data_IF_156268461745
#
_entry.id   IF_156268461745
#
_cell.length_a   1.000
_cell.length_b   1.000
_cell.length_c   1.000
_cell.angle_alpha   90.00
_cell.angle_beta   90.00
_cell.angle_gamma   90.00
#
_symmetry.space_group_name_H-M   'P 1'
#
loop_
_entity.id
_entity.type
_entity.pdbx_description
1 polymer ?
#
# COMPACT_ATOMS: atom_id res chain seq x y z
N UNK A 1 -27.95 -9.74 -6.14
CA UNK A 1 -26.69 -10.14 -6.37
C UNK A 1 -26.08 -10.71 -5.50
N UNK A 2 -25.32 -11.88 -5.34
CA UNK A 2 -24.39 -12.10 -4.03
C UNK A 2 -23.56 -11.54 -3.30
N UNK A 3 -22.87 -10.69 -4.32
CA UNK A 3 -21.90 -9.50 -3.56
C UNK A 3 -22.15 -8.31 -4.49
N UNK A 4 -21.79 -7.25 -3.43
CA UNK A 4 -22.15 -5.59 -4.23
C UNK A 4 -20.16 -5.29 -4.27
N UNK A 5 -19.58 -4.68 -4.79
CA UNK A 5 -18.14 -4.59 -4.77
C UNK A 5 -18.39 -3.27 -5.42
N UNK A 6 -17.62 -2.62 -4.69
CA UNK A 6 -17.45 -1.18 -4.69
C UNK A 6 -15.94 -0.49 -5.07
N UNK A 7 -16.06 0.20 -6.08
CA UNK A 7 -14.33 0.45 -6.52
C UNK A 7 -14.72 1.98 -7.32
N UNK A 8 -12.83 2.63 -7.21
CA UNK A 8 -12.90 3.50 -7.98
C UNK A 8 -12.56 3.46 -9.28
N UNK A 9 -12.48 4.67 -10.53
CA UNK A 9 -12.17 4.37 -11.72
C UNK A 9 -10.84 4.11 -11.82
N UNK A 10 -10.03 4.86 -10.81
CA UNK A 10 -8.60 4.94 -10.76
C UNK A 10 -7.89 3.48 -10.11
N UNK A 11 -8.65 2.54 -9.43
CA UNK A 11 -8.05 1.52 -9.20
C UNK A 11 -8.35 0.25 -9.98
N UNK A 12 -7.01 -0.70 -10.11
CA UNK A 12 -6.85 -1.95 -10.77
C UNK A 12 -7.21 -2.84 -9.62
N UNK A 13 -8.39 -3.61 -10.54
CA UNK A 13 -8.50 -5.34 -10.12
C UNK A 13 -8.72 -6.15 -10.62
N UNK A 14 -8.27 -6.97 -9.73
CA UNK A 14 -7.87 -8.39 -10.06
C UNK A 14 -9.12 -9.34 -10.17
N UNK A 15 -9.41 -9.26 -11.20
CA UNK A 15 -11.24 -10.35 -11.57
C UNK A 15 -11.13 -11.92 -10.93
N UNK A 16 -9.48 -11.91 -11.23
CA UNK A 16 -9.11 -13.50 -10.64
C UNK A 16 -9.10 -14.02 -9.50
N UNK A 17 -8.18 -12.83 -8.85
CA UNK A 17 -7.82 -12.92 -6.97
C UNK A 17 -9.25 -12.87 -6.23
N UNK A 18 -9.94 -11.43 -7.09
CA UNK A 18 -11.61 -11.29 -6.24
C UNK A 18 -12.20 -12.55 -6.47
N UNK A 19 -12.73 -13.14 -7.46
CA UNK A 19 -13.68 -14.27 -7.84
C UNK A 19 -12.90 -15.42 -6.83
N UNK A 20 -12.17 -15.46 -6.96
CA UNK A 20 -11.35 -16.30 -5.60
C UNK A 20 -11.38 -16.56 -4.54
N UNK A 21 -11.51 -14.58 -4.12
CA UNK A 21 -11.27 -14.80 -2.78
C UNK A 21 -13.16 -15.02 -2.37
N UNK A 22 -13.76 -14.12 -3.42
CA UNK A 22 -15.75 -14.21 -3.10
C UNK A 22 -16.00 -15.61 -3.32
N UNK A 23 -15.63 -16.46 -3.66
CA UNK A 23 -15.64 -18.30 -3.80
C UNK A 23 -15.36 -18.50 -2.11
N UNK A 24 -14.50 -18.51 -1.50
CA UNK A 24 -14.27 -18.81 0.12
C UNK A 24 -15.15 -18.38 1.00
N UNK A 25 -15.67 -16.76 0.57
CA UNK A 25 -16.61 -16.32 1.81
C UNK A 25 -18.09 -16.90 1.65
N UNK A 26 -18.93 -17.02 2.51
CA UNK A 26 -20.63 -16.73 2.17
C UNK A 26 -21.58 -15.74 2.15
N UNK A 27 -21.63 -15.76 1.09
CA UNK A 27 -22.37 -13.82 0.84
C UNK A 27 -24.04 -14.31 1.72
N UNK A 28 -24.15 -15.37 2.05
CA UNK A 28 -25.73 -15.44 3.25
C UNK A 28 -25.00 -15.13 4.94
N UNK A 29 -23.94 -14.47 5.05
CA UNK A 29 -23.22 -14.04 6.09
C UNK A 29 -23.35 -12.34 5.94
N UNK A 30 -23.68 -11.81 7.14
CA UNK A 30 -23.78 -10.37 6.80
C UNK A 30 -22.05 -9.87 6.73
N UNK A 31 -20.93 -9.90 6.19
CA UNK A 31 -19.98 -9.39 5.25
C UNK A 31 -20.06 -8.11 5.00
N UNK A 32 -18.89 -7.52 5.24
CA UNK A 32 -19.04 -6.30 5.08
C UNK A 32 -16.78 -6.24 5.09
N UNK A 33 -16.47 -6.42 4.09
CA UNK A 33 -14.78 -6.36 3.97
C UNK A 33 -13.93 -5.48 2.99
N UNK A 34 -12.82 -4.83 3.11
CA UNK A 34 -11.94 -3.58 2.56
C UNK A 34 -11.04 -3.52 2.50
N UNK A 35 -10.64 -2.44 2.04
CA UNK A 35 -9.50 -1.55 2.42
C UNK A 35 -9.54 -0.64 4.11
N UNK A 36 -9.20 -1.06 4.83
CA UNK A 36 -9.38 -0.27 6.07
C UNK A 36 -8.72 1.34 6.38
N UNK A 37 -9.68 2.16 6.44
CA UNK A 37 -9.36 3.64 6.70
C UNK A 37 -10.03 4.05 8.02
N UNK A 38 -9.64 4.89 9.06
CA UNK A 38 -10.44 5.64 10.12
C UNK A 38 -10.36 6.77 9.97
N UNK A 39 -12.37 7.58 10.25
CA UNK A 39 -12.27 8.70 10.43
C UNK A 39 -12.87 8.79 12.00
N UNK A 40 -12.30 9.71 12.55
CA UNK A 40 -12.75 9.67 13.94
C UNK A 40 -12.96 8.40 14.99
N UNK A 41 -14.27 8.06 15.18
CA UNK A 41 -14.13 6.66 15.67
C UNK A 41 -14.77 5.71 14.81
N UNK A 42 -14.90 6.37 13.24
CA UNK A 42 -15.30 5.13 12.17
C UNK A 42 -14.08 4.61 11.75
N UNK A 43 -14.52 3.22 11.44
CA UNK A 43 -13.49 2.26 10.61
C UNK A 43 -14.33 1.98 9.84
N UNK A 44 -13.68 2.22 8.71
CA UNK A 44 -14.44 1.83 6.97
C UNK A 44 -13.98 1.36 6.24
N UNK A 45 -14.42 0.73 4.82
CA UNK A 45 -13.32 0.32 3.30
C UNK A 45 -12.92 1.47 2.79
N UNK A 46 -12.11 2.09 2.75
CA UNK A 46 -11.55 3.30 1.71
C UNK A 46 -12.27 2.51 0.22
N UNK A 47 -13.28 3.54 -0.04
CA UNK A 47 -13.49 3.61 -1.62
C UNK A 47 -13.12 3.51 -2.65
N UNK A 48 -11.91 4.33 -2.77
CA UNK A 48 -11.07 4.22 -3.85
C UNK A 48 -10.01 2.81 -3.71
N UNK A 49 -9.68 2.38 -2.80
CA UNK A 49 -9.44 0.68 -2.96
C UNK A 49 -10.02 0.11 -2.61
N UNK A 50 -11.36 0.12 -2.46
CA UNK A 50 -12.35 -0.95 -2.70
C UNK A 50 -13.01 -1.64 -1.34
N UNK A 51 -14.39 -1.60 -1.67
CA UNK A 51 -14.81 -2.95 -0.40
C UNK A 51 -15.76 -3.90 -1.21
N UNK A 52 -16.13 -4.45 -0.50
CA UNK A 52 -17.41 -5.79 -0.52
C UNK A 52 -18.12 -5.53 0.40
N UNK A 53 -19.30 -5.46 -0.11
CA UNK A 53 -20.72 -5.98 0.76
C UNK A 53 -21.28 -7.39 0.18
N UNK A 54 -21.20 -8.43 1.14
CA UNK A 54 -22.46 -9.61 0.91
C UNK A 54 -23.81 -9.18 0.92
N UNK A 55 -24.32 -10.21 0.26
CA UNK A 55 -26.38 -10.11 -0.16
C UNK A 55 -27.25 -9.89 1.18
N UNK A 56 -26.06 -10.61 2.14
CA UNK A 56 -27.22 -10.45 3.27
C UNK A 56 -26.54 -9.31 4.21
N UNK A 57 -25.41 -8.57 4.15
CA UNK A 57 -25.41 -7.27 4.62
C UNK A 57 -26.03 -6.11 3.81
N UNK A 58 -26.58 -5.92 2.75
CA UNK A 58 -27.31 -5.12 1.78
C UNK A 58 -29.03 -5.34 2.16
N UNK A 59 -29.14 -6.41 2.34
CA UNK A 59 -30.48 -6.59 2.79
C UNK A 59 -31.23 -6.57 4.17
N UNK A 60 -29.81 -6.37 5.54
CA UNK A 60 -30.29 -6.03 6.37
C UNK A 60 -30.31 -4.65 6.57
N UNK A 61 -29.47 -3.79 6.10
CA UNK A 61 -29.75 -2.31 5.13
C UNK A 61 -31.50 -1.69 4.88
N UNK A 62 -31.14 -2.67 3.53
CA UNK A 62 -32.38 -2.71 2.87
C UNK A 62 -34.25 -2.71 4.27
N UNK A 63 -33.84 -3.77 5.17
CA UNK A 63 -35.17 -4.17 6.11
C UNK A 63 -35.21 -3.06 6.81
N UNK A 64 -33.66 -2.44 7.24
CA UNK A 64 -33.51 -0.71 8.38
C UNK A 64 -34.76 -0.35 7.33
N UNK A 65 -34.30 0.44 5.92
CA UNK A 65 -34.66 1.34 5.24
C UNK A 65 -36.47 1.06 4.69
N UNK A 66 -37.12 0.02 4.61
CA UNK A 66 -38.55 -0.55 4.39
C UNK A 66 -39.15 -0.31 6.55
N UNK A 67 -38.11 -0.51 7.08
CA UNK A 67 -38.97 -0.02 8.60
C UNK A 67 -39.09 1.08 8.51
N UNK A 68 -38.50 1.98 8.42
CA UNK A 68 -38.04 3.68 9.10
C UNK A 68 -38.95 4.15 7.73
N UNK A 69 -38.53 3.70 6.35
CA UNK A 69 -39.04 4.61 5.70
C UNK A 69 -38.61 6.05 5.43
N UNK A 70 -39.26 6.92 5.00
CA UNK A 70 -38.94 8.37 4.48
C UNK A 70 -37.88 9.18 5.49
N UNK A 71 -38.23 8.42 7.15
CA UNK A 71 -37.41 9.08 8.42
C UNK A 71 -35.49 8.50 7.70
N UNK A 72 -35.94 7.41 7.38
CA UNK A 72 -34.56 6.89 6.97
C UNK A 72 -33.80 7.17 5.62
N UNK A 73 -34.36 7.92 4.56
CA UNK A 73 -34.10 8.61 3.48
C UNK A 73 -33.20 10.38 4.40
N UNK A 74 -34.41 10.56 5.27
CA UNK A 74 -34.22 12.25 5.26
C UNK A 74 -32.71 12.26 6.15
N UNK A 75 -32.67 11.21 7.12
CA UNK A 75 -31.78 10.75 7.73
C UNK A 75 -30.17 11.03 7.12
N UNK A 76 -30.33 9.78 6.31
CA UNK A 76 -29.11 9.89 5.19
C UNK A 76 -28.74 10.66 4.49
N UNK A 77 -30.00 11.66 3.70
CA UNK A 77 -29.42 12.63 2.71
C UNK A 77 -29.01 13.72 3.80
N UNK A 78 -29.29 13.94 5.01
CA UNK A 78 -28.73 15.45 5.74
C UNK A 78 -27.78 14.64 5.88
N UNK A 79 -27.00 13.38 6.65
CA UNK A 79 -25.85 13.18 6.88
C UNK A 79 -25.19 13.15 5.97
N UNK A 80 -25.48 12.59 4.82
CA UNK A 80 -24.30 12.39 3.58
C UNK A 80 -23.99 14.11 3.15
N UNK A 81 -25.42 15.29 3.41
CA UNK A 81 -25.06 16.39 3.04
C UNK A 81 -23.96 17.62 3.95
N UNK A 82 -23.54 16.99 4.93
CA UNK A 82 -22.54 17.15 5.79
C UNK A 82 -21.70 16.57 6.11
N UNK A 83 -21.50 15.37 5.35
CA UNK A 83 -19.68 14.73 5.31
C UNK A 83 -19.09 14.84 4.38
N UNK A 84 -17.71 14.29 3.98
CA UNK A 84 -16.34 14.94 3.46
C UNK A 84 -16.88 13.95 2.13
N UNK A 85 -17.59 12.19 2.77
CA UNK A 85 -16.71 11.30 2.79
C UNK A 85 -17.84 9.79 2.41
N UNK A 86 -18.62 9.64 1.30
CA UNK A 86 -19.24 8.79 0.69
C UNK A 86 -19.26 7.34 1.10
N UNK A 87 -18.07 6.65 1.54
CA UNK A 87 -17.32 5.62 2.10
C UNK A 87 -17.27 5.17 3.70
N UNK A 88 -17.52 6.37 4.22
CA UNK A 88 -17.43 6.33 5.93
C UNK A 88 -19.23 6.37 5.75
N UNK A 89 -19.39 6.99 5.64
CA UNK A 89 -21.32 7.29 5.26
C UNK A 89 -22.04 5.42 4.80
N UNK A 90 -21.30 4.90 4.26
CA UNK A 90 -21.99 3.58 4.02
C UNK A 90 -21.48 2.39 4.97
N UNK A 91 -20.23 3.33 5.67
CA UNK A 91 -19.84 2.17 7.06
C UNK A 91 -20.77 2.65 7.81
N UNK A 92 -20.88 3.66 8.65
CA UNK A 92 -22.06 3.87 9.22
C UNK A 92 -23.54 3.32 9.31
N UNK A 93 -23.88 3.29 7.78
CA UNK A 93 -25.00 3.02 7.85
C UNK A 93 -25.18 0.80 8.01
N UNK A 94 -24.19 0.65 7.75
CA UNK A 94 -23.86 -1.33 8.11
C UNK A 94 -23.82 -1.21 9.60
N UNK A 95 -23.23 -0.10 10.36
CA UNK A 95 -23.00 -0.21 11.51
C UNK A 95 -24.16 -0.38 12.53
N UNK A 96 -25.19 0.66 11.85
CA UNK A 96 -26.96 0.37 12.29
C UNK A 96 -27.27 -0.56 12.10
N UNK A 97 -26.64 -1.78 11.45
CA UNK A 97 -27.48 -3.01 11.63
C UNK A 97 -26.33 -4.04 12.27
N UNK A 98 -25.37 -3.82 12.89
CA UNK A 98 -24.69 -4.59 13.97
C UNK A 98 -23.79 -5.26 12.05
N UNK A 99 -23.24 -4.76 11.70
CA UNK A 99 -22.48 -5.35 10.23
C UNK A 99 -20.76 -4.14 10.03
N UNK A 100 -19.73 -4.85 10.80
CA UNK A 100 -18.83 -3.74 11.20
C UNK A 100 -17.47 -4.10 10.09
N UNK A 101 -17.00 -2.90 9.56
CA UNK A 101 -15.70 -3.56 8.72
C UNK A 101 -15.15 -4.82 9.32
N UNK A 102 -14.73 -6.02 8.75
CA UNK A 102 -13.44 -6.74 8.42
C UNK A 102 -12.35 -6.44 7.50
N UNK A 103 -11.21 -5.64 7.86
CA UNK A 103 -10.24 -5.09 7.25
C UNK A 103 -9.50 -6.69 6.14
N UNK A 104 -9.54 -5.82 5.11
CA UNK A 104 -8.97 -6.93 3.72
C UNK A 104 -7.64 -6.82 3.55
N UNK A 105 -6.84 -6.01 4.19
CA UNK A 105 -5.43 -5.48 4.03
C UNK A 105 -4.57 -7.41 4.18
N UNK A 106 -3.99 -7.69 3.41
CA UNK A 106 -3.38 -6.60 2.00
C UNK A 106 -3.92 -7.34 0.76
N UNK A 107 -5.03 -8.48 1.06
CA UNK A 107 -5.29 -8.76 -0.35
C UNK A 107 -6.64 -7.61 -0.93
N UNK A 108 -7.02 -6.12 -0.46
CA UNK A 108 -7.50 -5.25 -1.07
C UNK A 108 -6.78 -3.97 0.01
N UNK A 109 -6.42 -2.97 -1.18
CA UNK A 109 -5.16 -2.29 -0.18
C UNK A 109 -5.09 -0.68 -0.88
N UNK A 110 -4.61 0.20 -0.46
CA UNK A 110 -4.70 1.24 -1.28
C UNK A 110 -3.20 1.85 -2.11
N UNK A 111 -1.95 1.39 -1.92
CA UNK A 111 -0.87 1.46 -2.66
C UNK A 111 -0.52 1.35 -4.10
N UNK A 112 0.00 1.72 -4.80
CA UNK A 112 0.46 1.12 -6.36
C UNK A 112 1.95 0.29 -6.13
N UNK A 113 2.13 -0.58 -7.23
CA UNK A 113 3.45 -1.29 -7.27
C UNK A 113 4.28 -0.51 -6.79
N UNK A 114 4.75 1.04 -7.37
CA UNK A 114 5.76 1.87 -7.00
C UNK A 114 5.68 2.07 -5.73
N UNK A 115 4.67 2.24 -4.64
CA UNK A 115 4.53 2.58 -3.11
C UNK A 115 4.29 1.94 -2.47
N UNK A 116 4.00 0.82 -2.50
CA UNK A 116 3.89 -0.46 -1.64
C UNK A 116 5.50 -1.22 -1.09
N UNK A 117 5.26 -0.77 0.41
CA UNK A 117 6.91 -1.81 0.57
C UNK A 117 6.36 -3.15 1.17
N UNK A 118 7.12 -4.24 0.05
CA UNK A 118 7.39 -5.00 -0.04
C UNK A 118 7.97 -6.01 1.54
N UNK A 119 7.02 -6.56 1.87
CA UNK A 119 7.34 -7.43 3.47
C UNK A 119 6.62 -8.60 3.30
N UNK A 120 7.10 -9.91 4.49
CA UNK A 120 6.73 -10.91 4.49
C UNK A 120 5.08 -10.75 4.63
N UNK A 121 4.31 -9.98 4.71
CA UNK A 121 3.18 -9.80 4.94
C UNK A 121 1.94 -9.32 3.84
N UNK A 122 3.28 -9.03 2.97
CA UNK A 122 2.78 -8.91 1.03
C UNK A 122 2.57 -10.53 0.04
N UNK A 123 3.99 -10.61 0.63
CA UNK A 123 4.50 -11.94 -0.07
C UNK A 123 3.86 -12.71 -0.89
N UNK A 124 3.34 -13.74 0.00
CA UNK A 124 2.23 -15.10 -0.27
C UNK A 124 0.97 -14.79 -0.02
N UNK A 125 0.70 -13.48 -0.02
CA UNK A 125 -0.52 -12.96 0.06
C UNK A 125 -1.19 -12.86 -1.35
N UNK A 126 -2.60 -13.11 -2.12
CA UNK A 126 -2.87 -12.76 -3.51
C UNK A 126 -3.30 -11.18 -2.96
N UNK A 127 -2.74 -10.37 -4.69
CA UNK A 127 -3.20 -8.92 -4.86
C UNK A 127 -4.60 -8.73 -5.27
N UNK A 128 -5.46 -8.70 -4.86
CA UNK A 128 -6.85 -7.97 -5.22
C UNK A 128 -6.88 -6.51 -6.09
N UNK A 129 -6.55 -5.59 -5.65
CA UNK A 129 -6.29 -4.26 -5.65
C UNK A 129 -5.34 -3.34 -5.49
N UNK A 130 -4.91 -2.45 -6.53
CA UNK A 130 -3.82 -1.69 -6.60
C UNK A 130 -4.97 -0.14 -6.69
N UNK A 131 -4.29 0.49 -6.56
CA UNK A 131 -5.55 2.04 -5.94
C UNK A 131 -4.62 3.05 -6.65
N UNK A 132 -5.03 4.31 -7.08
CA UNK A 132 -4.17 5.72 -7.72
C UNK A 132 -3.28 5.66 -8.43
N UNK A 133 -3.66 4.22 -9.44
CA UNK A 133 -2.82 4.12 -10.77
C UNK A 133 -3.36 4.58 -12.07
N UNK A 134 -2.98 4.97 -12.75
CA UNK A 134 -2.95 5.55 -14.60
C UNK A 134 -3.67 4.38 -14.92
N UNK A 135 -4.36 5.24 -16.25
CA UNK A 135 -5.25 4.48 -16.83
C UNK A 135 -4.18 3.17 -17.83
N UNK A 136 -3.09 3.95 -17.82
CA UNK A 136 -2.25 2.49 -18.37
C UNK A 136 -1.63 1.71 -17.52
N UNK A 137 -1.26 2.28 -16.18
CA UNK A 137 -0.78 1.01 -15.34
C UNK A 137 -2.30 0.02 -14.79
N UNK A 138 -3.40 0.50 -15.49
CA UNK A 138 -4.74 -0.19 -15.34
C UNK A 138 -4.85 -1.31 -16.64
N UNK A 139 -4.52 -0.95 -17.56
CA UNK A 139 -4.53 -1.68 -18.99
C UNK A 139 -3.15 -3.11 -18.91
N UNK A 140 -2.15 -2.54 -18.02
CA UNK A 140 -0.92 -2.86 -17.72
C UNK A 140 -1.22 -4.18 -16.65
N UNK A 141 -1.68 -3.77 -15.49
CA UNK A 141 -2.29 -5.00 -14.68
C UNK A 141 -3.33 -5.97 -14.80
N UNK A 142 -3.98 -5.52 -16.06
CA UNK A 142 -4.99 -6.17 -16.65
C UNK A 142 -3.95 -7.40 -17.91
N UNK A 143 -3.13 -6.78 -18.75
CA UNK A 143 -2.79 -7.51 -19.50
C UNK A 143 -1.97 -8.86 -18.60
N UNK A 144 -1.06 -8.67 -17.75
CA UNK A 144 -0.76 -9.27 -17.02
C UNK A 144 -1.57 -10.14 -16.33
N UNK A 145 -2.56 -9.86 -15.79
CA UNK A 145 -3.71 -11.18 -15.69
C UNK A 145 -4.10 -11.67 -16.78
N UNK A 146 -4.63 -11.21 -17.42
CA UNK A 146 -4.65 -12.07 -18.81
C UNK A 146 -3.93 -12.75 -19.35
N UNK A 147 -2.60 -12.58 -19.32
CA UNK A 147 -1.17 -13.69 -19.32
C UNK A 147 -1.57 -14.71 -18.48
N UNK A 148 -1.65 -14.55 -17.20
CA UNK A 148 -1.66 -15.17 -15.91
C UNK A 148 -2.49 -16.53 -16.47
N UNK A 149 -4.00 -15.57 -16.34
CA UNK A 149 -5.07 -16.77 -16.31
C UNK A 149 -4.77 -17.32 -17.63
N UNK A 150 -4.39 -17.03 -18.90
CA UNK A 150 -4.01 -17.85 -20.19
C UNK A 150 -3.19 -19.46 -20.07
N UNK A 151 -2.13 -19.00 -19.24
CA UNK A 151 -1.30 -19.87 -19.16
C UNK A 151 -1.13 -20.90 -17.60
N UNK A 152 -1.88 -20.71 -16.52
CA UNK A 152 -1.97 -20.93 -15.35
C UNK A 152 -3.39 -21.42 -15.19
N UNK A 153 -4.71 -20.84 -15.82
CA UNK A 153 -6.41 -21.47 -15.75
C UNK A 153 -6.43 -20.33 -14.45
N UNK A 154 -7.88 -20.35 -14.54
CA UNK A 154 -9.15 -19.44 -13.75
C UNK A 154 -8.72 -19.50 -12.09
N UNK A 155 -8.09 -20.85 -11.63
CA UNK A 155 -8.00 -21.92 -10.60
C UNK A 155 -6.90 -21.10 -9.44
N UNK A 156 -5.91 -20.70 -10.00
CA UNK A 156 -4.47 -20.60 -9.55
C UNK A 156 -4.18 -18.96 -9.52
N UNK A 157 -4.28 -18.52 -8.14
CA UNK A 157 -4.22 -16.74 -8.06
C UNK A 157 -2.76 -16.52 -8.48
N UNK A 158 -2.33 -15.46 -8.76
CA UNK A 158 -1.33 -14.84 -8.80
C UNK A 158 -0.96 -14.27 -7.29
N UNK A 159 0.14 -13.87 -6.93
CA UNK A 159 0.75 -13.24 -5.47
C UNK A 159 1.36 -12.17 -5.74
N UNK A 160 1.15 -11.23 -4.50
CA UNK A 160 2.24 -10.27 -4.29
C UNK A 160 3.62 -10.70 -4.71
N UNK A 161 4.53 -12.01 -4.55
CA UNK A 161 5.77 -12.05 -5.43
C UNK A 161 5.48 -12.38 -6.67
N UNK A 162 4.60 -12.75 -7.30
CA UNK A 162 4.68 -12.63 -8.81
C UNK A 162 4.94 -11.19 -9.53
N UNK A 163 3.57 -10.52 -8.76
CA UNK A 163 3.39 -8.80 -9.48
C UNK A 163 4.74 -8.47 -9.10
N UNK A 164 5.92 -8.57 -7.83
CA UNK A 164 6.87 -8.32 -7.72
C UNK A 164 8.12 -8.42 -8.59
N UNK A 165 7.95 -10.03 -9.07
CA UNK A 165 9.13 -10.58 -10.45
C UNK A 165 8.44 -10.04 -11.51
N UNK A 166 6.61 -9.53 -11.80
CA UNK A 166 7.25 -9.10 -12.93
C UNK A 166 7.04 -7.45 -13.31
N UNK A 167 6.81 -6.62 -12.30
CA UNK A 167 6.97 -5.14 -12.59
C UNK A 167 7.81 -4.36 -11.75
N UNK A 168 8.74 -5.67 -10.67
CA UNK A 168 9.55 -4.70 -9.75
C UNK A 168 11.05 -5.19 -10.13
N UNK A 169 11.71 -6.09 -9.95
CA UNK A 169 12.59 -7.28 -10.26
C UNK A 169 13.58 -6.53 -11.14
N UNK A 170 13.12 -6.51 -12.34
CA UNK A 170 14.42 -5.85 -13.30
C UNK A 170 14.96 -4.98 -12.98
N UNK A 171 13.56 -3.93 -12.53
CA UNK A 171 14.00 -2.24 -12.17
C UNK A 171 14.81 -1.74 -11.18
N UNK A 172 14.54 -2.65 -10.02
CA UNK A 172 15.57 -2.69 -8.87
C UNK A 172 16.67 -3.23 -9.20
N UNK A 173 17.07 -4.08 -10.07
CA UNK A 173 18.56 -4.65 -9.97
C UNK A 173 19.60 -4.18 -10.70
N UNK A 174 19.40 -2.47 -10.73
CA UNK A 174 20.56 -1.58 -11.27
C UNK A 174 20.29 -0.17 -10.50
N UNK A 175 21.09 0.75 -9.82
CA UNK A 175 21.02 2.17 -9.39
C UNK A 175 20.05 2.73 -10.58
N UNK A 176 19.67 3.91 -10.17
CA UNK A 176 18.83 4.36 -10.93
C UNK A 176 19.12 5.68 -10.56
N UNK A 177 19.11 7.35 -11.38
CA UNK A 177 19.38 8.11 -11.56
C UNK A 177 17.81 9.08 -11.71
N UNK A 178 17.76 10.32 -10.72
CA UNK A 178 16.50 11.22 -11.12
C UNK A 178 14.92 9.77 -10.55
N UNK A 179 15.56 9.25 -9.69
CA UNK A 179 14.88 8.33 -8.88
C UNK A 179 14.44 8.63 -7.26
N UNK A 180 13.32 8.56 -7.02
CA UNK A 180 12.56 8.54 -5.54
C UNK A 180 12.55 6.87 -5.43
N UNK A 181 13.11 6.27 -4.49
CA UNK A 181 12.77 4.84 -3.92
C UNK A 181 11.99 4.91 -2.65
N UNK A 182 11.78 6.16 -2.29
CA UNK A 182 11.11 6.14 -0.50
C UNK A 182 11.68 5.60 0.16
N UNK A 183 13.07 5.83 0.35
CA UNK A 183 13.40 5.28 1.53
C UNK A 183 13.46 6.39 3.05
N UNK A 184 13.25 5.76 3.95
CA UNK A 184 12.72 7.16 4.40
C UNK A 184 13.29 6.36 6.27
N UNK A 185 13.39 5.10 6.64
CA UNK A 185 13.55 4.66 8.08
C UNK A 185 14.75 4.90 8.62
N UNK A 186 16.02 5.94 7.93
CA UNK A 186 16.84 6.55 7.92
C UNK A 186 16.95 7.58 7.90
N UNK A 187 17.13 8.63 8.26
CA UNK A 187 17.65 9.73 7.44
C UNK A 187 18.61 10.82 8.17
N UNK A 188 19.49 10.84 7.34
CA UNK A 188 21.08 12.05 7.28
C UNK A 188 20.94 13.32 6.70
N UNK A 189 21.57 14.15 7.17
CA UNK A 189 21.34 15.82 6.48
C UNK A 189 22.63 16.46 7.15
N UNK A 190 23.30 17.04 5.97
CA UNK A 190 24.16 17.74 6.67
C UNK A 190 23.78 19.10 7.62
N UNK A 191 24.38 19.07 8.42
CA UNK A 191 24.05 20.42 9.39
C UNK A 191 23.97 21.71 8.46
N UNK A 192 23.26 22.49 7.78
CA UNK A 192 23.23 23.40 7.36
C UNK A 192 23.76 24.79 8.34
N UNK A 193 24.79 25.42 7.49
CA UNK A 193 25.54 26.21 8.44
C UNK A 193 24.70 27.71 8.51
N UNK A 194 23.04 27.84 8.04
CA UNK A 194 22.20 28.42 8.42
C UNK A 194 21.15 27.98 9.44
N UNK A 195 20.29 28.84 10.40
CA UNK A 195 19.70 28.71 11.13
C UNK A 195 18.02 28.03 10.18
N UNK A 196 17.94 27.16 10.39
CA UNK A 196 16.65 26.45 10.07
C UNK A 196 15.85 25.55 10.88
N UNK A 197 15.59 26.38 11.91
CA UNK A 197 14.25 26.33 12.44
C UNK A 197 12.75 25.67 11.39
N UNK A 198 13.26 24.94 9.93
CA UNK A 198 12.41 24.33 9.56
C UNK A 198 11.41 23.27 10.92
N UNK A 199 10.41 23.75 11.63
CA UNK A 199 9.41 22.92 11.56
C UNK A 199 9.84 21.99 10.77
N UNK A 200 10.01 20.54 11.66
CA UNK A 200 9.88 19.39 10.63
C UNK A 200 8.05 18.93 11.29
N UNK A 201 7.12 19.49 10.13
CA UNK A 201 5.98 19.35 9.89
C UNK A 201 5.24 18.55 9.04
N UNK A 202 5.90 17.05 9.15
CA UNK A 202 5.19 15.98 8.94
C UNK A 202 5.49 15.00 10.24
N UNK A 203 4.74 14.78 11.16
CA UNK A 203 4.77 13.95 12.00
C UNK A 203 5.45 12.33 11.70
N UNK A 204 6.54 12.44 10.90
CA UNK A 204 7.10 11.08 10.14
C UNK A 204 7.83 10.09 11.59
N UNK A 205 6.82 9.31 12.84
CA UNK A 205 7.37 8.47 13.20
C UNK A 205 8.40 7.66 12.82
N UNK A 206 8.43 7.77 11.55
CA UNK A 206 9.31 6.40 11.32
C UNK A 206 10.73 6.19 10.84
N UNK A 207 11.47 7.78 11.32
CA UNK A 207 12.47 8.26 11.16
C UNK A 207 13.46 7.57 12.28
N UNK A 208 14.19 6.01 12.66
CA UNK A 208 14.91 5.69 13.73
C UNK A 208 15.63 6.74 14.33
N UNK A 209 16.20 7.99 13.78
CA UNK A 209 17.39 8.79 14.24
C UNK A 209 16.27 10.28 14.38
N UNK A 210 15.22 10.36 14.72
CA UNK A 210 14.92 11.49 14.54
C UNK A 210 15.05 12.00 16.10
N UNK A 211 15.43 13.90 16.14
CA UNK A 211 15.92 14.02 17.61
C UNK A 211 17.69 14.01 17.52
N UNK A 212 17.79 13.23 16.99
CA UNK A 212 19.64 12.76 17.15
C UNK A 212 20.50 14.03 15.88
N UNK A 213 21.02 14.43 16.95
CA UNK A 213 22.39 15.34 16.42
C UNK A 213 23.19 14.95 15.28
N UNK A 214 23.41 15.48 14.03
CA UNK A 214 24.19 14.88 13.10
C UNK A 214 25.76 14.25 13.47
N UNK A 215 26.15 15.74 14.59
CA UNK A 215 27.30 15.44 15.15
C UNK A 215 27.43 14.15 16.50
N UNK A 216 26.59 13.14 16.56
CA UNK A 216 26.28 12.12 17.52
C UNK A 216 25.77 11.06 16.96
N UNK A 217 25.72 10.71 15.41
CA UNK A 217 25.66 9.81 14.52
C UNK A 217 26.86 9.23 14.39
N UNK A 218 26.73 7.69 13.82
CA UNK A 218 28.36 7.16 13.47
C UNK A 218 29.07 7.42 12.75
N UNK A 219 30.38 7.34 12.27
CA UNK A 219 31.02 7.53 11.65
C UNK A 219 30.92 7.55 10.16
N UNK A 220 30.31 6.27 9.70
CA UNK A 220 29.83 5.73 8.43
C UNK A 220 28.49 6.61 8.14
N UNK A 221 27.77 6.63 9.26
CA UNK A 221 26.11 7.46 9.03
C UNK A 221 26.52 9.00 8.75
N UNK A 222 27.22 9.73 9.64
CA UNK A 222 28.04 10.67 9.11
C UNK A 222 28.74 11.09 8.07
N UNK A 223 29.63 10.15 7.04
CA UNK A 223 30.24 10.16 5.90
C UNK A 223 28.77 9.69 4.53
N UNK A 224 27.65 8.98 5.15
CA UNK A 224 26.69 8.58 4.42
C UNK A 224 26.17 10.19 3.03
N UNK A 225 26.20 11.31 3.74
CA UNK A 225 25.77 12.47 2.96
C UNK A 225 26.73 12.82 1.90
N UNK A 226 28.17 12.45 1.96
CA UNK A 226 29.11 13.00 1.19
C UNK A 226 28.95 12.45 -0.69
N UNK A 227 28.14 10.89 -0.66
CA UNK A 227 28.22 10.65 -1.61
C UNK A 227 26.82 9.30 -1.87
N UNK A 228 26.72 9.02 -2.82
CA UNK A 228 26.02 8.09 -3.43
C UNK A 228 26.74 6.53 -3.00
N UNK A 229 28.00 6.26 -2.97
CA UNK A 229 28.27 5.08 -2.47
C UNK A 229 28.84 5.41 -0.76
N UNK A 230 29.42 5.89 -0.02
CA UNK A 230 28.90 6.43 1.11
C UNK A 230 27.55 5.76 1.80
N UNK A 231 26.62 6.26 1.31
CA UNK A 231 25.44 6.14 1.31
C UNK A 231 24.88 4.58 1.45
N UNK A 232 25.34 3.91 0.36
CA UNK A 232 25.09 2.47 0.13
C UNK A 232 26.19 1.80 1.51
N UNK A 233 27.25 2.23 1.65
CA UNK A 233 28.20 1.72 2.62
C UNK A 233 26.91 1.75 4.32
N UNK A 234 26.82 3.01 4.46
CA UNK A 234 25.77 3.02 5.38
C UNK A 234 24.64 2.40 5.77
N UNK A 235 24.00 1.64 4.13
CA UNK A 235 22.94 0.81 4.68
C UNK A 235 23.91 -0.53 4.44
N UNK A 236 25.07 -0.99 4.61
CA UNK A 236 25.47 -2.36 4.18
C UNK A 236 25.81 -2.87 5.45
N UNK A 237 26.69 -1.63 6.40
CA UNK A 237 26.41 -1.30 7.59
C UNK A 237 25.45 -1.54 8.84
N UNK A 238 23.73 -1.66 7.91
CA UNK A 238 22.49 -2.02 8.59
C UNK A 238 22.08 -2.76 8.45
N UNK A 239 21.64 -4.15 9.33
CA UNK A 239 21.72 -5.88 8.95
C UNK A 239 20.54 -5.46 8.03
N UNK A 240 19.56 -4.75 8.51
CA UNK A 240 18.04 -4.98 8.35
C UNK A 240 17.60 -3.75 6.93
N UNK A 241 19.10 -3.41 6.44
CA UNK A 241 18.84 -2.55 5.48
C UNK A 241 18.39 -2.66 3.52
N UNK A 242 17.55 -2.80 2.84
CA UNK A 242 17.27 -3.80 1.77
C UNK A 242 17.66 -2.07 0.71
N UNK A 243 17.54 -0.90 0.53
CA UNK A 243 17.78 0.04 -0.21
C UNK A 243 17.91 1.02 0.83
N UNK A 244 18.30 2.29 -0.59
CA UNK A 244 18.90 3.62 0.16
C UNK A 244 18.88 4.69 -1.16
N UNK A 245 18.61 5.96 -0.97
CA UNK A 245 18.63 6.56 -1.54
C UNK A 245 19.52 8.29 -1.29
N UNK A 246 20.54 8.76 -2.33
CA UNK A 246 21.06 10.06 -1.59
C UNK A 246 20.67 11.14 -2.34
N UNK A 247 20.68 12.39 -2.19
CA UNK A 247 20.91 13.73 -3.01
C UNK A 247 21.86 14.31 -2.36
N UNK A 248 22.43 15.17 -2.59
CA UNK A 248 23.37 16.37 -2.18
C UNK A 248 23.67 16.48 -0.84
N UNK A 249 24.19 16.11 0.03
CA UNK A 249 24.25 16.54 1.72
C UNK A 249 23.21 15.81 2.44
N UNK A 250 22.51 14.60 1.78
CA UNK A 250 21.47 13.89 2.12
C UNK A 250 21.56 12.23 1.89
N UNK A 251 21.32 11.59 3.01
CA UNK A 251 20.98 9.85 2.79
C UNK A 251 19.93 9.21 3.67
N UNK A 252 19.26 9.01 2.44
CA UNK A 252 18.06 8.01 3.47
C UNK A 252 18.33 6.65 3.06
N UNK A 253 18.09 6.20 4.14
CA UNK A 253 18.06 4.17 3.87
C UNK A 253 16.73 3.93 4.74
N UNK A 254 16.38 2.27 3.68
CA UNK A 254 14.78 1.73 3.73
C UNK A 254 15.27 0.28 4.46
N UNK A 255 14.73 0.09 5.00
CA UNK A 255 14.01 -1.37 5.26
C UNK A 255 13.81 -2.26 4.37
N UNK A 256 12.54 -2.10 3.98
CA UNK A 256 11.68 -2.66 3.10
C UNK A 256 11.57 -2.20 1.36
N UNK A 257 11.62 -3.00 0.81
CA UNK A 257 11.75 -2.82 -0.69
C UNK A 257 11.17 -1.69 -1.62
N UNK A 258 10.93 -0.90 -2.25
CA UNK A 258 9.98 -0.04 -2.86
C UNK A 258 11.00 0.50 -3.92
N UNK A 259 9.96 0.49 -4.57
CA UNK A 259 10.10 0.46 -6.32
C UNK A 259 10.44 1.62 -6.64
N UNK A 260 9.69 2.75 -6.08
CA UNK A 260 8.94 4.23 -6.04
C UNK A 260 9.36 4.76 -7.85
N UNK A 261 9.40 6.25 -7.89
CA UNK A 261 9.42 7.00 -8.71
C UNK A 261 10.09 7.57 -9.50
N UNK A 262 10.07 7.84 -10.67
CA UNK A 262 10.98 8.65 -11.45
C UNK A 262 10.76 9.94 -10.87
N UNK A 263 11.67 10.80 -10.73
CA UNK A 263 11.54 12.71 -10.30
C UNK A 263 11.20 13.25 -11.50
N UNK A 264 9.91 14.03 -11.23
CA UNK A 264 9.31 14.40 -12.85
C UNK A 264 10.05 16.04 -12.97
N UNK A 265 10.44 16.66 -11.73
CA UNK A 265 10.84 17.97 -11.90
C UNK A 265 12.29 18.18 -12.09
N UNK A 266 13.02 16.96 -12.31
CA UNK A 266 13.90 17.47 -12.92
C UNK A 266 15.13 18.04 -11.40
N UNK A 267 15.05 17.29 -10.33
CA UNK A 267 15.52 17.51 -8.97
C UNK A 267 16.76 17.30 -9.24
N UNK A 268 18.12 17.71 -8.19
CA UNK A 268 19.79 17.92 -7.91
C UNK A 268 19.57 16.49 -7.97
N UNK A 269 20.15 15.33 -8.57
CA UNK A 269 21.14 14.24 -8.83
C UNK A 269 20.58 13.58 -7.83
N UNK A 270 19.01 13.26 -7.41
CA UNK A 270 18.88 11.94 -6.28
C UNK A 270 19.14 10.57 -7.36
N UNK A 271 19.76 9.53 -6.34
CA UNK A 271 20.13 8.50 -6.76
C UNK A 271 20.03 6.98 -6.21
N UNK A 272 18.98 6.41 -6.44
CA UNK A 272 18.62 5.31 -5.52
C UNK A 272 19.45 3.64 -5.96
N UNK A 273 19.22 3.15 -4.99
CA UNK A 273 20.19 1.85 -5.28
C UNK A 273 19.35 0.92 -4.15
N UNK A 274 19.60 -0.53 -4.51
CA UNK A 274 19.00 -1.66 -3.64
C UNK A 274 20.48 -2.39 -3.53
N UNK A 275 20.05 -3.20 -1.93
CA UNK A 275 21.16 -4.21 -1.42
C UNK A 275 20.60 -5.63 -2.46
N UNK A 276 21.37 -5.74 -3.27
CA UNK A 276 20.82 -7.31 -4.46
C UNK A 276 20.76 -8.54 -3.63
N UNK A 277 22.12 -8.62 -2.98
CA UNK A 277 21.77 -10.28 -2.13
C UNK A 277 20.73 -9.90 -1.20
N UNK A 278 20.35 -8.78 -0.53
CA UNK A 278 19.30 -8.44 0.71
C UNK A 278 17.85 -8.68 0.21
N UNK A 279 17.91 -8.19 -1.11
CA UNK A 279 16.44 -8.30 -1.97
C UNK A 279 16.21 -10.00 -2.51
N UNK A 280 17.50 -10.57 -2.81
CA UNK A 280 17.45 -11.89 -3.20
C UNK A 280 16.97 -13.14 -2.44
N UNK A 281 17.68 -12.57 -0.85
CA UNK A 281 17.53 -13.46 0.17
C UNK A 281 16.35 -12.79 0.62
N UNK A 282 15.53 -12.00 0.47
CA UNK A 282 14.02 -11.58 1.21
C UNK A 282 13.14 -12.34 0.46
N UNK A 283 13.18 -12.34 -1.14
CA UNK A 283 12.78 -13.94 -2.28
C UNK A 283 12.96 -15.15 -1.81
N UNK A 284 14.22 -15.43 -1.56
CA UNK A 284 14.39 -16.59 -0.97
C UNK A 284 13.64 -17.25 0.50
N UNK A 285 13.93 -16.28 1.26
CA UNK A 285 13.60 -17.11 2.62
C UNK A 285 12.39 -17.11 3.03
N UNK A 286 11.22 -16.48 1.82
CA UNK A 286 9.42 -16.52 2.03
C UNK A 286 8.85 -17.75 0.97
N UNK A 287 10.01 -18.44 0.48
CA UNK A 287 9.64 -19.76 -0.03
C UNK A 287 9.53 -21.30 1.03
N UNK A 288 8.77 -22.15 0.40
CA UNK A 288 7.62 -22.25 -0.47
C UNK A 288 6.40 -21.17 -0.29
N UNK A 289 6.05 -20.77 -1.15
CA UNK A 289 5.03 -19.21 -0.93
C UNK A 289 3.40 -19.64 -1.04
N UNK A 290 2.74 -20.20 -0.19
CA UNK A 290 1.56 -20.92 -0.13
C UNK A 290 0.48 -19.94 0.22
N UNK A 291 -0.46 -19.59 -0.75
CA UNK A 291 -1.31 -18.62 -0.79
C UNK A 291 -2.26 -18.46 0.40
N UNK A 292 -2.14 -16.88 1.07
CA UNK A 292 -2.66 -16.69 2.30
C UNK A 292 -3.85 -16.07 2.21
N UNK A 293 -4.91 -16.47 2.19
CA UNK A 293 -6.56 -15.92 2.00
C UNK A 293 -6.83 -14.84 3.30
N UNK A 294 -6.54 -15.32 4.69
CA UNK A 294 -6.61 -14.78 6.13
C UNK A 294 -6.59 -13.23 6.34
N UNK A 295 -8.06 -12.87 6.61
CA UNK A 295 -8.27 -11.11 6.71
C UNK A 295 -9.09 -11.40 7.73
N UNK A 296 -9.26 -10.13 8.11
CA UNK A 296 -10.59 -10.06 9.49
C UNK A 296 -9.62 -9.85 10.74
#
# INVERSE_FOLDING_TARGET
AKWFVYIEADTSISWLNLLLLLKRLDSNKPLYFGAQNVIGETTFGHGGSGFVVSNAAAKKLEGLQQRDGKAFVEKWEKITSESCCGDEIVARALVEVNVHLMPAWPLIQGETVATIDWTQRHWCTPAVTWHHVSPNEIDTMWKFQKGWVDEKGWKTPYLYKDVFQHFVDQHIRVNRTDWINISQDWKFEKPSSADSSFEDSVSDHSDVNRGKPFSKLDEDEQRSVNSFDECAVACLNKEDCKQYMWEPGRCRLGRDIRLGRSEEKGGMGVRSGWMQDRVEDFGRSLEPCQPNWKFG
#
